data_IF_393308776825
#
_entry.id   IF_393308776825
#
_cell.length_a   1.000
_cell.length_b   1.000
_cell.length_c   1.000
_cell.angle_alpha   90.00
_cell.angle_beta   90.00
_cell.angle_gamma   90.00
#
_symmetry.space_group_name_H-M   'P 1'
#
loop_
_entity.id
_entity.type
_entity.pdbx_description
1 polymer ?
#
# COMPACT_ATOMS: atom_id res chain seq x y z
N UNK A 1 -21.63 -51.35 -41.95
CA UNK A 1 -21.38 -51.35 -40.86
C UNK A 1 -20.07 -51.52 -39.62
N UNK A 2 -18.97 -52.20 -41.02
CA UNK A 2 -18.13 -51.85 -40.12
C UNK A 2 -16.79 -51.11 -39.53
N UNK A 3 -16.47 -50.17 -40.32
CA UNK A 3 -15.84 -49.11 -40.39
C UNK A 3 -16.54 -47.49 -39.60
N UNK A 4 -17.42 -47.57 -38.91
CA UNK A 4 -18.12 -46.45 -38.34
C UNK A 4 -18.13 -46.78 -36.69
N UNK A 5 -18.35 -48.09 -36.63
CA UNK A 5 -17.91 -48.27 -34.96
C UNK A 5 -16.20 -48.18 -34.42
N UNK A 6 -16.15 -48.39 -35.42
CA UNK A 6 -14.34 -48.55 -35.08
C UNK A 6 -13.81 -46.74 -35.22
N UNK A 7 -14.29 -46.25 -35.95
CA UNK A 7 -13.41 -44.60 -35.74
C UNK A 7 -14.48 -43.74 -34.46
N UNK A 8 -15.63 -44.58 -34.23
CA UNK A 8 -16.10 -43.62 -32.73
C UNK A 8 -15.70 -44.23 -31.74
N UNK A 9 -15.17 -45.69 -31.51
CA UNK A 9 -14.19 -45.76 -30.10
C UNK A 9 -12.93 -45.71 -30.41
N UNK A 10 -12.46 -45.41 -31.64
CA UNK A 10 -10.80 -44.72 -31.29
C UNK A 10 -11.03 -43.19 -31.05
N UNK A 11 -12.12 -42.09 -31.33
CA UNK A 11 -12.05 -41.13 -31.23
C UNK A 11 -12.51 -40.65 -29.41
N UNK A 12 -13.25 -41.43 -28.95
CA UNK A 12 -13.59 -42.07 -27.58
C UNK A 12 -12.10 -41.84 -27.22
N UNK A 13 -11.30 -43.21 -27.58
CA UNK A 13 -10.09 -43.65 -26.93
C UNK A 13 -9.24 -42.37 -26.56
N UNK A 14 -9.19 -41.74 -27.56
CA UNK A 14 -8.19 -40.23 -27.85
C UNK A 14 -8.88 -39.18 -27.23
N UNK A 15 -10.00 -38.85 -26.83
CA UNK A 15 -10.18 -37.73 -26.15
C UNK A 15 -10.26 -38.25 -24.74
N UNK A 16 -10.78 -39.37 -24.08
CA UNK A 16 -9.95 -39.99 -22.93
C UNK A 16 -8.51 -39.87 -22.71
N UNK A 17 -7.81 -40.10 -23.25
CA UNK A 17 -6.45 -40.07 -23.57
C UNK A 17 -5.65 -38.58 -22.76
N UNK A 18 -6.53 -37.69 -24.24
CA UNK A 18 -6.22 -35.72 -24.11
C UNK A 18 -6.93 -35.64 -22.72
N UNK A 19 -8.11 -35.51 -22.27
CA UNK A 19 -9.06 -35.13 -20.96
C UNK A 19 -7.94 -35.85 -19.78
N UNK A 20 -7.53 -36.87 -19.63
CA UNK A 20 -6.17 -37.20 -18.59
C UNK A 20 -5.09 -36.50 -18.76
N UNK A 21 -4.42 -36.55 -19.99
CA UNK A 21 -2.99 -35.52 -20.00
C UNK A 21 -3.62 -34.02 -20.04
N UNK A 22 -4.39 -33.76 -20.53
CA UNK A 22 -4.46 -32.37 -19.86
C UNK A 22 -5.04 -32.06 -18.45
N UNK A 23 -6.19 -32.90 -18.27
CA UNK A 23 -6.06 -32.42 -16.03
C UNK A 23 -4.98 -32.48 -15.46
N UNK A 24 -4.01 -33.65 -15.71
CA UNK A 24 -2.32 -33.95 -15.03
C UNK A 24 -1.39 -32.76 -15.45
N UNK A 25 -1.26 -32.36 -16.83
CA UNK A 25 -0.90 -31.40 -17.05
C UNK A 25 -0.93 -30.19 -16.28
N UNK A 26 -2.39 -29.62 -16.72
CA UNK A 26 -2.78 -27.92 -16.32
C UNK A 26 -2.86 -28.21 -14.64
N UNK A 27 -3.10 -29.53 -13.97
CA UNK A 27 -3.16 -28.91 -12.50
C UNK A 27 -1.70 -28.85 -11.72
N UNK A 28 -0.56 -29.56 -12.38
CA UNK A 28 1.01 -29.20 -12.52
C UNK A 28 1.07 -28.06 -12.45
N UNK A 29 0.64 -27.39 -13.43
CA UNK A 29 1.07 -25.92 -14.27
C UNK A 29 0.12 -25.22 -13.20
N UNK A 30 -1.09 -25.18 -12.55
CA UNK A 30 -1.34 -24.18 -12.05
C UNK A 30 -1.20 -24.47 -10.74
N UNK A 31 -0.94 -25.50 -9.78
CA UNK A 31 0.65 -25.57 -8.71
C UNK A 31 1.31 -24.26 -8.53
N UNK A 32 2.03 -24.43 -9.84
CA UNK A 32 3.29 -24.41 -9.94
C UNK A 32 2.95 -22.62 -10.41
N UNK A 33 1.84 -22.09 -11.31
CA UNK A 33 1.44 -20.75 -11.24
C UNK A 33 1.05 -20.39 -10.03
N UNK A 34 0.23 -20.73 -9.25
CA UNK A 34 -0.21 -20.54 -7.70
C UNK A 34 0.68 -19.90 -6.89
N UNK A 35 1.48 -20.75 -6.94
CA UNK A 35 2.99 -20.76 -5.95
C UNK A 35 3.27 -19.60 -6.46
N UNK A 36 3.77 -19.70 -7.33
CA UNK A 36 4.51 -18.27 -8.20
C UNK A 36 3.87 -17.10 -7.79
N UNK A 37 2.45 -17.19 -8.10
CA UNK A 37 1.73 -15.80 -8.16
C UNK A 37 1.69 -15.72 -6.36
N UNK A 38 1.61 -16.36 -5.17
CA UNK A 38 1.41 -15.80 -4.54
C UNK A 38 2.65 -15.30 -3.56
N UNK A 39 4.05 -15.92 -4.42
CA UNK A 39 5.23 -15.51 -4.04
C UNK A 39 5.56 -13.96 -4.63
N UNK A 40 5.17 -14.03 -5.83
CA UNK A 40 4.82 -12.50 -6.26
C UNK A 40 3.91 -11.44 -5.71
N UNK A 41 2.65 -12.06 -5.26
CA UNK A 41 1.65 -11.30 -4.38
C UNK A 41 2.61 -10.79 -2.63
N UNK A 42 3.06 -11.73 -2.18
CA UNK A 42 4.13 -11.51 -0.96
C UNK A 42 5.27 -10.35 -1.34
N UNK A 43 5.69 -10.64 -2.23
CA UNK A 43 7.25 -9.68 -2.44
C UNK A 43 6.80 -8.74 -3.07
N UNK A 44 5.25 -8.20 -3.94
CA UNK A 44 4.76 -7.52 -3.63
C UNK A 44 4.53 -6.27 -2.60
N UNK A 45 3.88 -7.34 -1.71
CA UNK A 45 3.13 -6.96 -0.09
C UNK A 45 4.31 -6.32 0.82
N UNK A 46 5.33 -7.23 0.68
CA UNK A 46 6.70 -6.53 1.64
C UNK A 46 6.98 -5.73 0.95
N UNK A 47 7.57 -5.39 -0.18
CA UNK A 47 7.92 -3.64 -0.69
C UNK A 47 7.07 -3.01 -0.47
N UNK A 48 5.70 -2.97 -0.42
CA UNK A 48 4.74 -1.89 0.22
C UNK A 48 4.78 -1.70 1.16
N UNK A 49 4.75 -2.50 1.79
CA UNK A 49 4.28 -2.01 3.08
C UNK A 49 5.85 -1.63 4.10
N UNK A 50 7.13 -2.19 3.53
CA UNK A 50 8.49 -1.34 3.80
C UNK A 50 8.40 0.04 4.08
N UNK A 51 7.86 0.19 2.39
CA UNK A 51 8.01 1.73 1.89
C UNK A 51 6.59 2.67 2.97
N UNK A 52 5.40 2.18 2.86
CA UNK A 52 4.77 2.82 4.14
C UNK A 52 4.90 2.63 5.27
N UNK A 53 5.38 1.74 5.99
CA UNK A 53 6.41 1.60 7.48
C UNK A 53 7.38 3.09 7.45
N UNK A 54 8.72 3.24 6.21
CA UNK A 54 9.32 4.13 6.52
C UNK A 54 8.98 5.34 6.40
N UNK A 55 7.73 5.77 5.26
CA UNK A 55 7.04 6.95 4.96
C UNK A 55 6.06 7.14 6.76
N UNK A 56 5.60 6.55 7.12
CA UNK A 56 5.07 6.45 8.37
C UNK A 56 5.71 6.76 9.29
N UNK A 57 7.21 6.19 9.66
CA UNK A 57 8.27 6.67 10.77
C UNK A 57 8.97 8.03 10.46
N UNK A 58 9.12 8.40 8.75
CA UNK A 58 9.54 9.61 8.76
C UNK A 58 8.17 10.90 9.52
N UNK A 59 7.08 10.66 8.90
CA UNK A 59 6.03 11.16 8.91
C UNK A 59 5.71 11.54 10.37
N UNK A 60 6.08 10.41 11.29
CA UNK A 60 6.10 10.68 12.72
C UNK A 60 6.99 11.57 13.28
N UNK A 61 8.56 11.01 12.93
CA UNK A 61 9.66 12.31 13.11
C UNK A 61 9.68 13.78 12.87
N UNK A 62 8.74 13.47 11.25
CA UNK A 62 9.01 15.36 10.93
C UNK A 62 7.70 15.66 12.02
N UNK A 63 6.54 15.38 12.38
CA UNK A 63 5.40 15.99 13.52
C UNK A 63 6.41 16.17 14.77
N UNK A 64 7.24 15.36 15.39
CA UNK A 64 7.89 15.26 16.50
C UNK A 64 8.64 16.77 16.50
N UNK A 65 9.22 16.89 15.81
CA UNK A 65 10.00 17.89 15.07
C UNK A 65 9.51 19.23 14.84
N UNK A 66 8.51 19.33 14.56
CA UNK A 66 7.08 20.49 14.25
C UNK A 66 6.81 20.60 15.68
N UNK A 67 6.61 20.12 16.59
CA UNK A 67 5.75 20.37 17.94
C UNK A 67 6.97 20.43 18.57
N UNK A 68 8.50 20.36 18.84
CA UNK A 68 9.36 21.13 19.17
C UNK A 68 10.14 22.62 19.02
N UNK A 69 9.94 22.05 17.47
CA UNK A 69 10.25 24.03 17.55
C UNK A 69 9.12 24.74 17.25
N UNK A 70 7.69 24.59 17.20
CA UNK A 70 7.12 25.33 18.11
C UNK A 70 7.43 25.25 19.72
N UNK A 71 7.15 24.49 20.45
CA UNK A 71 7.18 24.41 21.36
C UNK A 71 8.42 25.01 22.09
N UNK A 72 9.56 25.18 21.17
CA UNK A 72 10.99 26.03 21.66
C UNK A 72 10.45 26.83 21.25
N UNK A 73 10.08 27.76 20.28
CA UNK A 73 9.44 28.88 20.12
C UNK A 73 8.81 30.19 20.88
N UNK A 74 7.30 29.18 21.09
CA UNK A 74 6.66 29.65 22.42
C UNK A 74 7.76 29.80 23.95
N UNK A 75 8.39 28.87 23.64
CA UNK A 75 9.06 28.87 25.04
C UNK A 75 10.17 30.36 25.15
N UNK A 76 10.63 30.32 24.33
CA UNK A 76 11.95 31.11 23.63
C UNK A 76 11.00 32.75 23.92
N UNK A 77 9.45 33.12 23.60
CA UNK A 77 8.83 34.41 23.78
C UNK A 77 8.24 34.41 24.74
N UNK A 78 7.66 33.03 25.25
CA UNK A 78 7.49 33.55 26.46
C UNK A 78 8.50 34.19 27.52
N UNK A 79 9.51 33.48 27.63
CA UNK A 79 11.09 34.32 28.40
C UNK A 79 11.31 35.70 28.12
N UNK A 80 10.70 35.84 26.56
CA UNK A 80 11.28 37.35 26.05
C UNK A 80 10.16 38.35 26.36
N UNK A 81 8.87 38.03 26.28
CA UNK A 81 8.15 38.86 27.00
C UNK A 81 7.42 38.80 28.02
N UNK A 82 8.39 37.78 29.00
CA UNK A 82 8.12 37.75 30.54
C UNK A 82 6.84 37.34 31.00
N UNK A 83 6.28 36.41 29.94
CA UNK A 83 4.59 35.62 29.77
C UNK A 83 4.34 34.81 29.72
N UNK A 84 4.38 33.51 30.38
CA UNK A 84 4.27 32.28 29.88
C UNK A 84 2.85 32.07 29.24
N UNK A 85 1.70 32.89 28.48
CA UNK A 85 0.97 32.55 27.39
C UNK A 85 1.33 33.23 26.26
N UNK A 86 1.87 34.20 26.20
CA UNK A 86 2.03 34.91 24.81
C UNK A 86 2.88 34.17 23.67
N UNK A 87 3.47 33.60 23.93
CA UNK A 87 4.17 32.96 22.97
C UNK A 87 3.52 31.79 22.78
N UNK A 88 2.71 31.07 23.63
CA UNK A 88 1.87 29.87 22.58
C UNK A 88 0.60 30.64 22.06
N UNK A 89 -0.20 31.69 22.54
CA UNK A 89 -0.82 32.75 21.80
C UNK A 89 -0.33 32.91 20.15
N UNK A 90 1.01 33.43 20.26
CA UNK A 90 1.32 33.96 18.93
C UNK A 90 1.65 32.59 17.83
N UNK A 91 2.01 31.33 18.34
CA UNK A 91 2.32 29.81 17.77
C UNK A 91 0.49 29.77 17.25
N UNK A 92 -0.24 30.21 18.44
CA UNK A 92 -1.55 29.94 17.95
C UNK A 92 -2.27 30.56 16.64
N UNK A 93 -2.07 31.99 16.27
CA UNK A 93 -1.83 32.88 15.37
C UNK A 93 -1.66 32.28 14.26
N UNK A 94 0.03 32.31 14.45
CA UNK A 94 0.58 31.15 12.80
C UNK A 94 -0.05 30.20 12.69
N UNK A 95 -0.37 29.55 12.94
CA UNK A 95 -1.06 28.18 12.97
C UNK A 95 -2.36 28.73 12.30
N UNK A 96 -3.09 29.40 13.01
CA UNK A 96 -4.77 29.48 12.51
C UNK A 96 -4.26 30.61 10.73
N UNK A 97 -3.64 31.12 10.56
CA UNK A 97 -2.96 32.28 9.44
C UNK A 97 -2.57 31.12 8.20
N UNK A 98 -2.21 30.29 8.63
CA UNK A 98 -1.48 29.26 7.91
C UNK A 98 -2.90 28.31 7.55
N UNK A 99 -3.80 27.84 8.70
CA UNK A 99 -5.32 27.16 8.12
C UNK A 99 -5.62 27.89 7.15
N UNK A 100 -6.33 29.34 7.54
CA UNK A 100 -6.99 30.38 6.28
C UNK A 100 -6.12 30.51 5.41
N UNK A 101 -4.93 30.31 5.05
CA UNK A 101 -3.96 30.23 3.49
C UNK A 101 -4.69 29.34 3.17
N UNK A 102 -4.17 28.05 3.35
CA UNK A 102 -4.27 26.64 2.98
C UNK A 102 -5.86 26.73 2.34
N UNK A 103 -6.66 27.15 3.25
CA UNK A 103 -8.42 26.73 2.51
C UNK A 103 -8.32 28.23 1.32
N UNK A 104 -7.60 29.10 1.52
CA UNK A 104 -7.78 30.26 0.56
C UNK A 104 -7.58 29.43 -0.77
N UNK A 105 -5.77 28.96 -0.63
CA UNK A 105 -5.84 28.47 -1.72
C UNK A 105 -6.39 27.14 -2.17
N UNK A 106 -6.89 26.22 -1.71
CA UNK A 106 -7.71 24.86 -1.99
C UNK A 106 -9.47 25.63 -2.75
N UNK A 107 -9.45 26.67 -2.13
CA UNK A 107 -10.81 27.19 -2.96
C UNK A 107 -10.84 28.13 -4.47
N UNK A 108 -9.57 28.21 -5.02
CA UNK A 108 -8.73 28.23 -6.38
C UNK A 108 -8.95 27.58 -7.26
#
# INVERSE_FOLDING_TARGET
>A
MSKEESRESQKGFLDSIIEMISARALSGVMSNLEVRMQNFLTDLMNRITRKIMLMMAGFIMAMLGIIFIFGSFALYLNEFLQSAWMGWTIVGIIIALIGVLIVALGRR
#
